data_IF_354354961314
#
_entry.id   IF_354354961314
#
_cell.length_a   1.000
_cell.length_b   1.000
_cell.length_c   1.000
_cell.angle_alpha   90.00
_cell.angle_beta   90.00
_cell.angle_gamma   90.00
#
_symmetry.space_group_name_H-M   'P 1'
#
loop_
_entity.id
_entity.type
_entity.pdbx_description
1 polymer ?
#
# COMPACT_ATOMS: atom_id res chain seq x y z
N UNK A 1 17.57 -11.70 -7.68
CA UNK A 1 16.51 -11.72 -6.91
C UNK A 1 14.88 -11.29 -7.59
N UNK A 2 13.93 -12.26 -7.43
CA UNK A 2 12.41 -11.99 -7.76
C UNK A 2 11.96 -10.51 -7.24
N UNK A 3 11.71 -9.37 -8.54
CA UNK A 3 11.16 -7.95 -7.85
C UNK A 3 9.89 -8.75 -7.84
N UNK A 4 9.34 -8.67 -6.08
CA UNK A 4 7.85 -8.20 -5.86
C UNK A 4 7.16 -7.35 -6.15
N UNK A 5 6.10 -7.27 -7.21
CA UNK A 5 5.63 -6.62 -8.05
C UNK A 5 3.94 -6.65 -6.85
N UNK A 6 4.18 -5.56 -6.62
CA UNK A 6 2.99 -5.14 -5.25
C UNK A 6 1.81 -4.20 -6.50
N UNK A 7 0.83 -4.75 -6.65
CA UNK A 7 0.29 -3.76 -7.70
C UNK A 7 -1.20 -3.00 -7.06
N UNK A 8 -1.56 -2.01 -6.62
CA UNK A 8 -2.80 -1.46 -6.36
C UNK A 8 -4.18 -1.09 -7.35
N UNK A 9 -5.11 -1.38 -7.16
CA UNK A 9 -5.87 -1.63 -8.57
C UNK A 9 -6.50 -0.47 -8.04
N UNK A 10 -6.88 1.22 -8.28
CA UNK A 10 -7.80 1.97 -8.20
C UNK A 10 -9.19 1.30 -8.20
N UNK A 11 -9.72 1.31 -6.79
CA UNK A 11 -11.20 0.89 -7.14
C UNK A 11 -11.90 1.64 -8.27
N UNK A 12 -13.15 1.59 -8.56
CA UNK A 12 -13.89 2.15 -9.60
C UNK A 12 -15.14 1.41 -8.67
N UNK A 13 -15.73 2.60 -7.80
CA UNK A 13 -16.71 2.34 -7.57
C UNK A 13 -18.03 1.51 -8.10
N UNK A 14 -17.85 0.34 -7.83
CA UNK A 14 -18.86 -0.20 -8.52
C UNK A 14 -20.17 0.03 -7.62
N UNK A 15 -21.09 0.52 -8.03
CA UNK A 15 -22.40 0.79 -7.29
C UNK A 15 -23.37 -0.67 -6.86
N UNK A 16 -23.40 -1.94 -6.49
CA UNK A 16 -24.09 -2.69 -6.16
C UNK A 16 -24.54 -2.41 -4.76
N UNK A 17 -26.01 -2.02 -5.41
CA UNK A 17 -26.81 -2.13 -3.94
C UNK A 17 -27.00 -3.73 -3.96
N UNK A 18 -26.18 -4.17 -2.77
CA UNK A 18 -27.26 -5.31 -1.72
C UNK A 18 -27.37 -4.71 -0.35
N UNK A 19 -28.97 -5.12 -0.28
CA UNK A 19 -29.78 -4.76 1.10
C UNK A 19 -29.09 -5.64 2.08
N UNK A 20 -29.28 -4.31 3.17
CA UNK A 20 -28.69 -5.03 4.53
C UNK A 20 -29.61 -5.96 4.58
N UNK A 21 -29.02 -7.49 5.22
CA UNK A 21 -30.05 -8.17 5.61
C UNK A 21 -29.51 -8.47 7.63
N UNK A 22 -30.20 -8.11 8.22
CA UNK A 22 -29.90 -8.10 9.78
C UNK A 22 -30.53 -9.89 9.84
N UNK A 23 -28.80 -10.58 9.77
CA UNK A 23 -29.11 -11.93 10.60
C UNK A 23 -27.51 -12.69 10.97
N UNK A 24 -27.72 -13.23 12.07
CA UNK A 24 -27.20 -14.07 12.51
C UNK A 24 -25.77 -13.40 12.75
N UNK A 25 -25.47 -13.16 14.51
CA UNK A 25 -24.15 -13.56 15.34
C UNK A 25 -23.84 -14.80 15.38
N UNK A 26 -23.03 -14.76 14.06
CA UNK A 26 -21.90 -15.64 14.12
C UNK A 26 -20.95 -15.39 15.49
N UNK A 27 -20.19 -15.90 16.04
CA UNK A 27 -19.49 -16.23 17.23
C UNK A 27 -18.14 -15.52 16.57
N UNK A 28 -18.04 -14.04 17.32
CA UNK A 28 -16.50 -13.19 16.57
C UNK A 28 -15.49 -14.38 16.76
N UNK A 29 -15.07 -14.67 15.45
CA UNK A 29 -13.79 -15.29 15.59
C UNK A 29 -12.77 -14.77 16.07
N UNK A 30 -11.84 -15.43 16.90
CA UNK A 30 -10.62 -15.19 17.97
C UNK A 30 -9.88 -14.04 17.23
N UNK A 31 -10.22 -12.71 17.53
CA UNK A 31 -9.32 -11.43 16.99
C UNK A 31 -8.00 -11.43 17.40
N UNK A 32 -6.98 -11.58 16.55
CA UNK A 32 -5.64 -11.28 17.08
C UNK A 32 -5.49 -9.82 17.54
N UNK A 33 -4.85 -9.45 18.26
CA UNK A 33 -5.02 -7.98 19.07
C UNK A 33 -3.04 -7.66 18.74
N UNK A 34 -2.91 -6.69 18.05
CA UNK A 34 -1.44 -5.60 17.90
C UNK A 34 -1.52 -4.49 17.94
N UNK A 35 0.06 -4.17 17.94
CA UNK A 35 0.29 -2.53 18.20
C UNK A 35 -0.58 -1.99 19.72
N UNK A 36 -1.35 -0.96 18.95
CA UNK A 36 -2.46 -0.38 20.10
C UNK A 36 -3.50 -0.91 20.41
N UNK A 37 -3.75 -2.25 20.11
CA UNK A 37 -5.21 -3.09 20.57
C UNK A 37 -6.05 -3.06 19.61
N UNK A 38 -5.49 -2.60 18.19
CA UNK A 38 -6.36 -3.21 16.83
C UNK A 38 -6.24 -4.82 17.16
N UNK A 39 -7.82 -5.07 16.37
CA UNK A 39 -8.47 -6.28 16.14
C UNK A 39 -8.06 -6.85 14.53
N UNK A 40 -7.10 -7.72 14.48
CA UNK A 40 -6.71 -8.32 12.78
C UNK A 40 -7.74 -9.87 13.04
N UNK A 41 -8.46 -9.79 11.79
CA UNK A 41 -9.59 -10.67 11.35
C UNK A 41 -8.26 -11.54 10.68
N UNK A 42 -8.50 -12.64 10.76
CA UNK A 42 -8.29 -13.57 9.36
C UNK A 42 -9.12 -14.65 8.88
N UNK A 43 -9.74 -14.35 7.63
CA UNK A 43 -10.25 -15.11 7.27
C UNK A 43 -9.41 -16.12 5.62
N UNK A 44 -9.58 -17.61 6.13
CA UNK A 44 -9.32 -18.54 5.68
C UNK A 44 -10.40 -18.85 3.99
N UNK A 45 -9.74 -19.19 3.02
CA UNK A 45 -10.15 -20.20 2.04
C UNK A 45 -10.55 -21.47 2.38
N UNK A 46 -10.62 -22.07 3.38
CA UNK A 46 -10.84 -23.17 3.91
C UNK A 46 -9.90 -24.41 3.17
N UNK A 47 -8.90 -24.01 3.16
CA UNK A 47 -7.41 -25.04 3.28
C UNK A 47 -6.37 -25.43 3.89
N UNK A 48 -5.61 -26.24 4.06
CA UNK A 48 -4.38 -26.57 4.37
C UNK A 48 -3.47 -25.16 4.00
N UNK A 49 -3.13 -24.51 2.95
CA UNK A 49 -2.43 -23.93 2.36
C UNK A 49 -2.94 -22.24 2.59
N UNK A 50 -4.15 -22.07 2.69
CA UNK A 50 -4.86 -20.90 3.46
C UNK A 50 -4.03 -20.81 4.84
N UNK A 51 -4.60 -21.76 5.55
CA UNK A 51 -4.48 -21.89 7.28
C UNK A 51 -3.24 -21.45 7.29
N UNK A 52 -2.16 -22.65 6.54
CA UNK A 52 -0.62 -22.21 6.63
C UNK A 52 -0.17 -20.86 6.31
N UNK A 53 -0.49 -19.95 5.30
CA UNK A 53 -0.46 -18.67 5.04
C UNK A 53 -0.91 -17.42 5.81
N UNK A 54 -2.17 -17.51 6.86
CA UNK A 54 -2.65 -17.06 7.65
C UNK A 54 -2.00 -17.35 9.00
N UNK A 55 -1.38 -18.25 9.44
CA UNK A 55 -0.46 -18.62 10.55
C UNK A 55 0.56 -17.50 10.29
N UNK A 56 1.65 -17.69 8.99
CA UNK A 56 2.59 -17.09 8.98
C UNK A 56 2.06 -15.45 8.94
N UNK A 57 1.20 -14.95 8.41
CA UNK A 57 0.35 -13.52 9.03
C UNK A 57 0.12 -12.89 10.21
N UNK A 58 -0.52 -13.80 10.73
CA UNK A 58 -0.66 -13.63 12.46
C UNK A 58 1.26 -13.49 12.78
N UNK A 59 1.77 -13.98 12.41
CA UNK A 59 3.57 -13.72 13.01
C UNK A 59 4.02 -12.43 12.62
N UNK A 60 3.76 -12.25 11.28
CA UNK A 60 4.29 -10.82 10.72
C UNK A 60 3.31 -9.37 11.02
N UNK A 61 1.82 -9.81 11.36
CA UNK A 61 1.45 -8.30 11.28
C UNK A 61 1.59 -7.42 12.07
N UNK A 62 1.92 -8.55 13.28
CA UNK A 62 2.24 -6.74 14.22
C UNK A 62 3.16 -5.93 14.01
N UNK A 63 4.55 -6.72 14.01
CA UNK A 63 5.85 -6.02 13.18
C UNK A 63 5.18 -4.86 12.28
N UNK A 64 4.01 -5.43 10.90
CA UNK A 64 3.79 -4.71 10.38
C UNK A 64 2.89 -3.21 10.50
N UNK A 65 2.05 -3.44 11.50
CA UNK A 65 0.81 -2.75 12.18
C UNK A 65 2.22 -1.48 12.65
N UNK A 66 3.03 -2.21 13.71
CA UNK A 66 4.15 -0.64 14.49
C UNK A 66 4.84 -0.36 13.18
N UNK A 67 5.71 -0.74 11.75
CA UNK A 67 5.84 0.32 10.68
C UNK A 67 4.92 1.14 10.50
N UNK A 68 3.73 0.68 9.85
CA UNK A 68 2.79 1.32 9.79
C UNK A 68 2.09 3.02 10.78
N UNK A 69 2.21 2.45 11.60
CA UNK A 69 1.71 3.54 13.33
C UNK A 69 3.04 4.54 13.36
N UNK A 70 4.58 3.67 13.25
CA UNK A 70 5.22 4.84 13.29
C UNK A 70 5.76 5.92 12.03
N UNK A 71 5.37 5.22 11.14
CA UNK A 71 5.42 6.12 9.81
C UNK A 71 4.07 7.21 9.90
N UNK A 72 2.83 7.01 10.25
CA UNK A 72 1.59 7.32 9.55
C UNK A 72 0.89 7.83 10.99
N UNK A 73 1.22 7.22 11.68
CA UNK A 73 0.68 7.64 13.25
C UNK A 73 -0.49 6.19 13.76
N UNK A 74 -1.61 7.10 14.52
CA UNK A 74 -2.35 6.01 14.90
C UNK A 74 -3.50 6.50 14.39
N UNK A 75 -4.43 7.06 13.56
CA UNK A 75 -5.12 7.82 13.00
C UNK A 75 -5.47 6.85 12.05
N UNK A 76 -5.97 5.86 12.03
CA UNK A 76 -6.64 5.10 10.74
C UNK A 76 -7.70 3.73 11.46
N UNK A 77 -8.15 2.33 10.71
CA UNK A 77 -9.42 2.16 11.49
C UNK A 77 -8.52 0.70 12.26
N UNK A 78 -8.96 0.92 13.62
CA UNK A 78 -8.54 -0.41 14.45
C UNK A 78 -8.94 -1.47 14.20
N UNK A 79 -9.73 -1.98 13.28
CA UNK A 79 -10.26 -3.07 13.14
C UNK A 79 -9.31 -3.32 11.36
N UNK A 80 -8.67 -4.58 11.31
CA UNK A 80 -7.73 -4.85 9.99
C UNK A 80 -8.41 -6.20 9.69
N UNK A 81 -8.99 -6.60 8.63
CA UNK A 81 -9.19 -8.20 7.90
C UNK A 81 -8.49 -8.29 6.67
N UNK A 82 -8.13 -9.38 7.00
CA UNK A 82 -6.71 -10.07 6.48
C UNK A 82 -7.67 -11.44 5.75
N UNK A 83 -8.00 -11.41 4.21
CA UNK A 83 -8.18 -12.56 3.43
C UNK A 83 -7.10 -13.42 2.73
N UNK A 84 -6.99 -14.71 2.85
CA UNK A 84 -6.69 -15.69 2.42
C UNK A 84 -7.55 -16.45 1.33
N UNK A 85 -7.24 -16.05 0.06
CA UNK A 85 -7.24 -16.85 -1.46
C UNK A 85 -6.87 -17.90 -1.83
N UNK A 86 -8.12 -19.10 -1.73
CA UNK A 86 -7.58 -20.70 -2.25
C UNK A 86 -6.86 -20.86 -3.83
N UNK A 87 -7.67 -19.84 -4.53
CA UNK A 87 -7.34 -19.78 -6.33
C UNK A 87 -7.06 -18.72 -6.57
N UNK A 88 -6.78 -18.72 -7.92
CA UNK A 88 -6.85 -17.57 -8.47
C UNK A 88 -8.01 -16.60 -9.10
N UNK A 89 -8.42 -17.51 -9.38
CA UNK A 89 -10.55 -17.33 -9.14
C UNK A 89 -10.96 -16.68 -8.36
N UNK A 90 -11.16 -17.05 -7.14
CA UNK A 90 -11.36 -16.11 -5.82
C UNK A 90 -10.84 -15.32 -5.49
N UNK A 91 -9.57 -14.64 -5.86
CA UNK A 91 -8.60 -13.59 -6.06
C UNK A 91 -9.22 -12.85 -6.86
N UNK A 92 -9.77 -12.84 -7.84
CA UNK A 92 -9.89 -12.06 -9.01
C UNK A 92 -11.58 -11.58 -8.55
N UNK A 93 -12.33 -12.75 -8.37
CA UNK A 93 -13.56 -12.32 -7.85
C UNK A 93 -13.39 -11.46 -6.64
N UNK A 94 -12.63 -11.62 -5.42
CA UNK A 94 -12.76 -10.89 -4.25
C UNK A 94 -12.04 -9.12 -4.40
N UNK A 95 -10.65 -9.12 -5.42
CA UNK A 95 -10.59 -7.91 -5.69
C UNK A 95 -11.76 -7.04 -6.53
N UNK A 96 -12.02 -7.74 -7.61
CA UNK A 96 -13.52 -6.99 -8.22
C UNK A 96 -12.92 -6.29 -8.91
N UNK A 97 -11.68 -5.90 -9.63
CA UNK A 97 -11.02 -5.16 -10.42
C UNK A 97 -9.47 -5.83 -11.00
N UNK A 98 -9.66 -5.38 -12.22
CA UNK A 98 -8.16 -5.85 -13.34
C UNK A 98 -6.82 -5.96 -12.19
N UNK A 99 -6.32 -7.09 -11.75
CA UNK A 99 -4.92 -7.32 -11.39
C UNK A 99 -3.58 -8.11 -11.78
N UNK A 100 -2.25 -7.57 -12.11
CA UNK A 100 -1.27 -8.85 -12.57
C UNK A 100 -1.13 -10.25 -12.26
N UNK A 101 -1.29 -10.84 -13.25
CA UNK A 101 -0.83 -12.02 -12.48
C UNK A 101 -0.29 -12.65 -11.87
N UNK A 102 0.82 -11.64 -11.26
CA UNK A 102 2.28 -11.54 -10.06
C UNK A 102 1.71 -10.93 -9.34
N UNK A 103 0.67 -10.20 -9.15
CA UNK A 103 -0.19 -9.52 -8.14
C UNK A 103 -0.25 -10.53 -6.57
N UNK A 104 0.44 -10.04 -5.62
CA UNK A 104 0.52 -11.24 -4.24
C UNK A 104 -0.38 -10.66 -3.35
N UNK A 105 -1.03 -9.54 -3.26
CA UNK A 105 -1.77 -8.98 -2.45
C UNK A 105 -2.78 -7.45 -3.05
N UNK A 106 -3.75 -7.54 -2.10
CA UNK A 106 -4.19 -5.79 -2.69
C UNK A 106 -4.98 -5.62 -0.95
N UNK A 107 -5.01 -3.98 -1.44
CA UNK A 107 -5.93 -3.24 -0.12
C UNK A 107 -6.88 -3.11 -0.89
N UNK A 108 -8.48 -4.00 -1.01
CA UNK A 108 -9.64 -3.31 -1.07
C UNK A 108 -10.66 -2.67 -0.02
N UNK A 109 -11.42 -1.59 -0.49
CA UNK A 109 -12.71 -1.20 -0.08
C UNK A 109 -14.11 -1.46 -0.61
N UNK A 110 -14.63 -1.37 -0.30
CA UNK A 110 -16.54 -1.50 -1.01
C UNK A 110 -16.74 -0.38 -1.43
N UNK A 111 -16.08 0.76 -0.83
CA UNK A 111 -16.45 1.98 -0.60
C UNK A 111 -15.70 2.43 -0.07
N UNK A 112 -15.36 3.73 -0.68
CA UNK A 112 -14.45 5.01 -0.43
C UNK A 112 -15.14 6.60 -0.55
N UNK A 113 -15.14 7.11 0.36
CA UNK A 113 -15.52 8.40 0.71
C UNK A 113 -14.42 9.42 1.31
N UNK A 114 -13.45 10.10 0.49
CA UNK A 114 -12.43 10.39 1.13
C UNK A 114 -12.59 12.13 1.78
N UNK A 115 -13.38 12.34 0.80
CA UNK A 115 -14.31 13.91 1.65
C UNK A 115 -14.96 13.83 3.10
N UNK A 116 -15.48 12.34 2.96
CA UNK A 116 -16.10 12.03 5.15
C UNK A 116 -14.68 11.29 5.61
N UNK A 117 -13.63 11.11 5.46
CA UNK A 117 -12.95 10.33 5.64
C UNK A 117 -13.13 8.38 5.80
N UNK A 118 -14.13 7.55 5.20
CA UNK A 118 -14.44 6.60 5.24
C UNK A 118 -14.21 6.01 3.98
N UNK A 119 -13.95 4.65 4.74
CA UNK A 119 -13.80 3.61 3.49
C UNK A 119 -14.45 2.40 4.31
N UNK A 120 -15.50 1.62 3.60
CA UNK A 120 -16.56 0.53 4.00
C UNK A 120 -15.78 -0.55 3.82
N UNK A 121 -16.08 -1.60 4.18
CA UNK A 121 -15.65 -3.02 3.70
C UNK A 121 -13.92 -2.93 3.38
N UNK A 122 -13.29 -2.32 4.09
CA UNK A 122 -12.01 -2.66 3.47
C UNK A 122 -11.77 -4.05 3.80
N UNK A 123 -10.27 -4.65 3.08
CA UNK A 123 -9.69 -5.97 3.40
C UNK A 123 -8.44 -6.10 2.76
N UNK A 124 -7.20 -6.72 3.38
CA UNK A 124 -6.65 -6.91 2.59
C UNK A 124 -6.71 -8.42 2.05
N UNK A 125 -6.70 -8.42 1.05
CA UNK A 125 -6.92 -9.93 0.11
C UNK A 125 -5.43 -10.36 -0.48
N UNK A 126 -4.99 -11.88 -0.06
CA UNK A 126 -3.78 -12.53 -1.06
C UNK A 126 -4.52 -13.39 -1.50
N UNK A 127 -3.28 -13.00 -2.66
CA UNK A 127 -3.43 -14.33 -3.67
C UNK A 127 -2.67 -15.51 -3.09
N UNK A 128 -3.22 -17.05 -3.65
CA UNK A 128 -2.79 -18.00 -3.79
C UNK A 128 -1.11 -17.89 -3.53
N UNK A 129 -0.31 -17.29 -4.37
CA UNK A 129 1.15 -17.02 -4.91
C UNK A 129 1.96 -16.30 -3.54
N UNK A 130 0.80 -15.42 -2.69
CA UNK A 130 1.47 -15.27 -1.50
C UNK A 130 1.95 -16.64 -0.37
N UNK A 131 1.03 -17.69 -0.28
CA UNK A 131 1.58 -19.23 0.21
C UNK A 131 3.02 -19.39 -0.05
N UNK A 132 3.50 -19.00 -1.27
CA UNK A 132 5.41 -19.31 -1.50
C UNK A 132 6.13 -18.32 -1.17
N UNK A 133 5.99 -17.37 -0.61
CA UNK A 133 6.60 -16.28 -0.56
C UNK A 133 7.28 -16.33 0.81
N UNK A 134 9.06 -16.01 0.58
CA UNK A 134 9.78 -15.89 2.06
C UNK A 134 8.75 -14.94 2.91
N UNK A 135 9.57 -15.22 4.12
CA UNK A 135 8.84 -14.23 5.40
C UNK A 135 9.44 -12.84 5.29
N UNK A 136 10.34 -12.55 4.74
CA UNK A 136 10.66 -11.17 4.42
C UNK A 136 9.97 -10.54 3.25
N UNK A 137 9.75 -11.41 2.18
CA UNK A 137 9.15 -10.97 1.16
C UNK A 137 7.65 -11.29 1.81
N UNK A 138 6.64 -11.74 2.75
CA UNK A 138 5.20 -11.73 2.59
C UNK A 138 5.38 -10.41 4.11
N UNK A 139 6.27 -9.88 4.68
CA UNK A 139 6.48 -8.84 5.61
C UNK A 139 6.21 -7.54 4.97
N UNK A 140 7.29 -7.47 3.87
CA UNK A 140 7.44 -6.31 2.32
C UNK A 140 5.61 -6.00 2.13
N UNK A 141 4.95 -7.23 1.56
CA UNK A 141 3.58 -6.99 1.51
C UNK A 141 2.82 -6.69 1.86
N UNK A 142 3.24 -7.20 3.57
CA UNK A 142 1.89 -6.93 4.40
C UNK A 142 1.99 -5.49 5.00
N UNK A 143 2.79 -4.68 5.10
CA UNK A 143 3.49 -3.56 5.34
C UNK A 143 3.07 -2.61 4.27
N UNK A 144 3.20 -2.89 3.13
CA UNK A 144 2.83 -1.82 1.93
C UNK A 144 1.29 -2.33 1.80
N UNK A 145 0.42 -3.02 2.01
CA UNK A 145 -0.97 -3.02 1.79
C UNK A 145 -1.52 -2.16 3.37
N UNK A 146 -1.00 -3.08 4.21
CA UNK A 146 -1.43 -2.23 5.60
C UNK A 146 -1.30 -0.49 5.29
N UNK A 147 -0.48 -0.11 5.09
CA UNK A 147 0.11 1.39 4.28
C UNK A 147 -1.35 1.72 3.33
N UNK A 148 -2.03 1.02 2.54
CA UNK A 148 -2.85 1.54 1.57
C UNK A 148 -4.46 1.39 2.48
N UNK A 149 -4.42 0.47 3.58
CA UNK A 149 -5.74 0.25 4.29
C UNK A 149 -5.55 1.36 5.52
N UNK A 150 -4.22 2.37 5.90
CA UNK A 150 -4.50 3.45 6.68
C UNK A 150 -4.71 4.25 6.10
N UNK A 151 -4.36 4.54 5.17
CA UNK A 151 -4.26 6.08 4.50
C UNK A 151 -5.24 5.88 3.50
N UNK A 152 -6.75 4.69 3.24
CA UNK A 152 -7.33 4.58 1.90
C UNK A 152 -8.71 5.82 2.71
N UNK A 153 -8.81 6.19 3.68
CA UNK A 153 -10.34 6.89 3.77
C UNK A 153 -9.41 8.27 3.88
N UNK A 154 -8.38 8.82 3.81
CA UNK A 154 -8.18 9.95 3.40
C UNK A 154 -6.96 10.30 2.18
N UNK A 155 -6.48 9.71 1.03
CA UNK A 155 -6.21 9.42 -0.37
C UNK A 155 -7.55 9.86 -1.19
N UNK A 156 -6.86 10.74 -1.61
CA UNK A 156 -7.73 10.86 -2.74
C UNK A 156 -7.69 10.36 -3.95
N UNK A 157 -8.90 10.38 -4.64
CA UNK A 157 -9.45 9.13 -5.67
C UNK A 157 -8.11 9.55 -7.20
N UNK A 158 -8.24 10.56 -7.09
CA UNK A 158 -7.48 11.24 -8.04
C UNK A 158 -5.88 11.86 -7.93
N UNK A 159 -5.13 11.33 -6.69
CA UNK A 159 -4.24 11.22 -6.04
C UNK A 159 -2.66 11.09 -6.96
N UNK A 160 -1.90 11.47 -7.23
CA UNK A 160 -1.14 10.67 -8.03
C UNK A 160 -0.26 9.34 -7.97
N UNK A 161 -0.62 8.33 -8.61
CA UNK A 161 -0.48 6.87 -7.67
C UNK A 161 1.10 6.61 -7.41
N UNK A 162 1.67 6.97 -8.33
CA UNK A 162 3.30 7.29 -8.52
C UNK A 162 3.87 7.54 -7.07
N UNK A 163 3.23 8.44 -6.58
CA UNK A 163 3.74 8.72 -4.79
C UNK A 163 2.58 8.04 -4.00
N UNK A 164 1.75 7.89 -4.52
CA UNK A 164 1.10 6.77 -3.55
C UNK A 164 1.52 5.45 -3.09
N UNK A 165 2.09 4.65 -4.50
CA UNK A 165 2.85 3.80 -4.39
C UNK A 165 4.19 3.65 -3.61
N UNK A 166 5.13 4.92 -4.28
CA UNK A 166 6.55 5.06 -3.90
C UNK A 166 6.69 4.90 -2.58
N UNK A 167 5.10 5.98 -1.36
CA UNK A 167 5.25 6.06 -0.18
C UNK A 167 4.98 4.68 0.46
N UNK A 168 4.24 3.83 0.15
CA UNK A 168 3.59 2.35 0.46
C UNK A 168 5.00 1.84 0.48
N UNK A 169 5.59 1.62 -0.60
CA UNK A 169 7.10 0.69 -0.70
C UNK A 169 8.22 1.79 0.42
N UNK A 170 7.89 2.87 0.45
CA UNK A 170 9.07 3.09 1.59
C UNK A 170 8.67 2.98 2.91
N UNK A 171 7.61 2.78 3.24
CA UNK A 171 6.72 2.23 4.28
C UNK A 171 7.33 0.59 4.96
N UNK A 172 7.35 -0.26 3.80
CA UNK A 172 7.33 -1.89 3.43
C UNK A 172 9.05 -2.13 3.46
N UNK A 173 9.89 -1.40 2.75
CA UNK A 173 11.10 -1.86 2.50
C UNK A 173 11.95 -1.68 3.78
N UNK A 174 13.11 -2.74 4.29
CA UNK A 174 13.98 -2.50 5.54
C UNK A 174 15.39 -2.18 4.97
N UNK A 175 15.48 -2.74 3.31
CA UNK A 175 16.55 -2.90 3.01
C UNK A 175 16.39 -1.68 1.51
N UNK A 176 17.70 -1.82 1.02
CA UNK A 176 18.02 -0.15 0.07
C UNK A 176 18.92 -0.82 -0.75
N UNK A 177 18.52 -1.19 -1.68
CA UNK A 177 19.43 -1.81 -2.92
C UNK A 177 19.84 -0.41 -3.41
N UNK A 178 20.88 0.19 -3.51
CA UNK A 178 21.62 1.92 -4.35
C UNK A 178 20.43 1.72 -5.39
N UNK A 179 20.54 2.71 -6.09
CA UNK A 179 20.20 3.26 -7.30
C UNK A 179 21.20 2.84 -7.85
N UNK A 180 20.81 1.81 -8.76
CA UNK A 180 21.76 1.11 -9.95
C UNK A 180 22.51 2.59 -10.68
N UNK A 181 23.84 2.67 -10.93
CA UNK A 181 24.98 2.94 -12.25
C UNK A 181 24.03 3.88 -13.33
N UNK A 182 23.42 4.46 -13.77
CA UNK A 182 22.85 5.48 -14.92
C UNK A 182 21.23 5.27 -15.25
N UNK A 183 20.95 4.65 -13.81
CA UNK A 183 19.47 4.79 -13.67
C UNK A 183 18.31 6.46 -14.04
N UNK A 184 17.67 6.12 -14.77
CA UNK A 184 16.82 7.56 -15.21
C UNK A 184 16.15 8.05 -14.17
N UNK A 185 16.69 8.66 -13.42
CA UNK A 185 15.51 9.68 -12.38
C UNK A 185 14.64 10.49 -12.24
N UNK A 186 13.80 10.10 -13.28
CA UNK A 186 12.72 11.13 -13.30
C UNK A 186 11.26 10.66 -12.86
N UNK A 187 10.28 11.48 -12.61
CA UNK A 187 9.08 11.06 -11.49
C UNK A 187 8.66 10.41 -12.64
N UNK A 188 7.76 9.40 -12.19
CA UNK A 188 6.93 8.22 -12.99
C UNK A 188 5.93 8.86 -13.26
N UNK A 189 5.18 8.42 -14.29
CA UNK A 189 3.72 8.67 -14.54
C UNK A 189 2.92 7.42 -14.39
N UNK A 190 1.40 8.20 -13.82
CA UNK A 190 -0.05 6.48 -14.10
C UNK A 190 0.54 5.48 -14.91
N UNK A 191 0.54 6.11 -16.14
CA UNK A 191 0.74 5.16 -17.68
C UNK A 191 2.10 4.24 -17.19
N UNK A 192 3.32 4.69 -17.17
CA UNK A 192 4.30 3.52 -16.87
C UNK A 192 4.24 2.49 -15.44
N UNK A 193 3.47 2.80 -14.76
CA UNK A 193 2.84 1.77 -13.65
C UNK A 193 1.97 1.11 -14.04
N UNK A 194 0.97 1.55 -14.91
CA UNK A 194 -0.03 0.31 -15.87
C UNK A 194 0.50 -0.28 -17.11
N UNK A 195 1.93 -0.09 -17.38
CA UNK A 195 2.22 -0.74 -18.51
C UNK A 195 2.80 -1.64 -17.69
N UNK A 196 2.49 -3.59 -18.57
CA UNK A 196 3.19 -4.52 -17.92
C UNK A 196 4.39 -4.84 -18.58
N UNK A 197 5.26 -5.17 -17.79
CA UNK A 197 6.66 -5.33 -18.12
C UNK A 197 7.46 -5.13 -17.33
N UNK A 198 9.45 -4.90 -17.42
CA UNK A 198 9.96 -4.17 -16.89
C UNK A 198 10.11 -2.47 -16.77
N UNK A 199 9.35 -2.30 -17.63
CA UNK A 199 9.40 -0.72 -17.34
C UNK A 199 8.43 -0.56 -15.82
N UNK A 200 7.15 -0.99 -15.43
CA UNK A 200 6.69 -0.98 -14.80
C UNK A 200 7.51 -0.92 -13.74
N UNK A 201 8.60 -1.91 -13.10
CA UNK A 201 9.31 -1.99 -12.29
C UNK A 201 10.39 -0.91 -11.90
N UNK A 202 10.28 -0.46 -12.95
CA UNK A 202 11.73 0.61 -13.45
C UNK A 202 11.10 1.68 -12.59
N UNK A 203 9.55 2.05 -13.23
CA UNK A 203 8.42 3.16 -12.25
C UNK A 203 7.99 3.32 -11.02
N UNK A 204 8.43 1.73 -10.50
CA UNK A 204 8.17 1.21 -8.73
C UNK A 204 9.29 1.94 -8.11
N UNK A 205 10.75 1.34 -9.13
CA UNK A 205 11.62 1.42 -8.21
C UNK A 205 11.93 3.02 -7.98
N UNK A 206 11.15 4.44 -9.28
CA UNK A 206 11.51 5.10 -8.99
C UNK A 206 10.76 6.10 -8.33
N UNK A 207 9.67 5.52 -8.42
CA UNK A 207 8.68 6.15 -6.96
C UNK A 207 9.15 5.84 -5.64
N UNK A 208 9.87 5.00 -5.15
CA UNK A 208 10.50 4.37 -4.29
C UNK A 208 11.66 5.33 -3.77
N UNK A 209 12.76 4.90 -4.67
CA UNK A 209 13.79 5.95 -4.58
C UNK A 209 13.49 7.83 -4.42
N UNK A 210 12.48 7.94 -4.97
CA UNK A 210 12.06 9.71 -4.63
C UNK A 210 11.84 9.90 -3.15
N UNK A 211 10.89 9.10 -2.80
CA UNK A 211 9.88 8.82 -1.13
C UNK A 211 11.12 8.67 -0.34
N UNK A 212 12.07 7.51 -0.49
CA UNK A 212 13.55 7.30 -0.01
C UNK A 212 14.19 8.81 0.30
N UNK A 213 14.85 9.07 -1.15
CA UNK A 213 15.42 10.50 -1.04
C UNK A 213 15.19 11.61 -0.46
N UNK A 214 13.56 11.60 -0.18
CA UNK A 214 12.49 12.73 0.62
C UNK A 214 12.96 12.52 2.01
N UNK A 215 12.54 11.33 2.41
CA UNK A 215 12.87 11.22 3.81
C UNK A 215 14.16 11.47 4.53
N UNK A 216 15.37 10.55 3.31
CA UNK A 216 16.55 10.54 3.77
C UNK A 216 17.12 12.54 3.82
N UNK A 217 16.39 13.19 3.19
CA UNK A 217 16.88 14.67 2.73
C UNK A 217 16.38 15.90 4.07
N UNK A 218 15.16 15.44 4.56
CA UNK A 218 13.50 15.66 4.88
C UNK A 218 13.35 15.11 6.27
N UNK A 219 13.69 14.30 6.43
CA UNK A 219 12.79 13.36 7.17
C UNK A 219 11.52 12.80 6.69
N UNK A 220 11.60 11.44 7.95
CA UNK A 220 10.08 10.68 7.46
C UNK A 220 8.95 11.44 7.60
N UNK A 221 9.00 12.60 8.84
CA UNK A 221 7.75 13.56 8.70
C UNK A 221 7.37 14.50 7.61
N UNK A 222 8.39 15.18 7.30
CA UNK A 222 7.97 15.88 5.82
C UNK A 222 8.14 14.67 4.76
N UNK A 223 8.10 13.74 4.32
CA UNK A 223 7.97 12.53 3.36
C UNK A 223 6.24 12.65 3.54
N UNK A 224 5.84 12.67 4.71
CA UNK A 224 4.70 12.38 5.81
C UNK A 224 3.63 13.35 5.25
N UNK A 225 3.93 15.09 5.09
CA UNK A 225 3.52 15.93 5.00
C UNK A 225 3.34 16.18 4.08
N UNK A 226 4.39 15.67 2.92
CA UNK A 226 4.54 15.86 1.13
C UNK A 226 3.25 15.17 0.53
N UNK A 227 2.72 13.65 1.29
CA UNK A 227 2.01 13.34 0.81
C UNK A 227 0.27 13.26 1.77
N UNK A 228 0.21 14.16 2.67
CA UNK A 228 -1.40 14.63 2.83
C UNK A 228 -1.28 16.00 2.03
N UNK A 229 -0.64 16.62 1.22
CA UNK A 229 -0.27 17.54 0.67
C UNK A 229 -0.67 17.40 -0.72
N UNK A 230 -0.10 16.57 -1.36
CA UNK A 230 0.00 15.85 -2.65
C UNK A 230 -1.00 14.93 -2.86
N UNK A 231 -1.56 13.83 -2.24
CA UNK A 231 -2.14 12.34 -2.38
C UNK A 231 -3.65 13.14 -1.27
N UNK A 232 -3.66 13.73 -0.23
CA UNK A 232 -4.79 14.16 0.41
C UNK A 232 -6.21 15.12 -0.25
N UNK A 233 -7.42 14.72 0.74
CA UNK A 233 -8.85 15.22 -0.31
C UNK A 233 -8.42 16.52 -1.17
N UNK A 234 -8.11 17.27 -0.16
CA UNK A 234 -8.02 19.00 -1.05
C UNK A 234 -6.31 19.36 -1.25
N UNK A 235 -5.49 17.80 -2.23
CA UNK A 235 -4.67 18.14 -2.35
C UNK A 235 -4.07 19.43 -3.50
N UNK A 236 -3.07 19.33 -3.45
CA UNK A 236 -2.54 20.57 -4.08
C UNK A 236 -1.52 19.88 -5.46
N UNK A 237 -1.45 20.86 -6.61
CA UNK A 237 -0.41 20.01 -7.53
C UNK A 237 1.07 19.56 -7.20
N UNK A 238 1.85 18.89 -7.47
CA UNK A 238 2.94 18.48 -6.54
C UNK A 238 4.01 19.75 -6.17
N UNK A 239 4.19 21.00 -7.60
CA UNK A 239 5.38 21.93 -7.48
C UNK A 239 4.34 22.73 -5.98
N UNK A 240 3.37 22.78 -5.82
CA UNK A 240 2.71 23.28 -4.38
C UNK A 240 2.93 22.57 -3.32
N UNK A 241 2.89 21.06 -3.62
CA UNK A 241 2.74 20.30 -2.59
C UNK A 241 4.35 20.46 -1.76
N UNK A 242 5.17 20.31 -2.66
CA UNK A 242 6.84 20.21 -2.54
C UNK A 242 7.24 21.48 -1.91
N UNK A 243 6.61 22.95 -2.35
CA UNK A 243 6.92 23.85 -1.66
C UNK A 243 6.53 24.04 -0.35
N UNK A 244 5.42 23.88 0.02
CA UNK A 244 4.87 23.83 1.34
C UNK A 244 5.31 22.82 2.05
N UNK A 245 5.63 21.50 2.19
CA UNK A 245 5.85 20.41 2.83
C UNK A 245 7.89 20.37 2.84
N UNK A 246 8.29 20.91 1.82
CA UNK A 246 9.89 20.60 2.10
C UNK A 246 10.59 22.16 1.77
N UNK A 247 9.82 22.98 1.59
CA UNK A 247 10.42 24.60 1.41
C UNK A 247 11.30 24.77 0.17
N UNK A 248 11.33 24.54 -0.97
CA UNK A 248 12.16 24.03 -1.96
C UNK A 248 11.50 24.02 -2.88
N UNK A 249 11.40 24.57 -4.29
CA UNK A 249 10.68 24.36 -5.61
C UNK A 249 10.88 22.88 -5.93
N UNK A 250 10.31 22.55 -6.99
CA UNK A 250 10.11 21.04 -7.44
C UNK A 250 11.13 21.19 -8.38
N UNK A 251 11.67 21.83 -9.50
CA UNK A 251 13.21 21.44 -9.90
C UNK A 251 14.45 21.55 -9.15
N UNK A 252 14.34 22.33 -8.32
CA UNK A 252 15.01 22.24 -7.22
C UNK A 252 15.39 20.67 -6.50
N UNK A 253 14.35 20.49 -6.18
CA UNK A 253 14.21 18.79 -5.59
C UNK A 253 14.33 17.94 -6.17
N UNK A 254 14.20 17.86 -7.64
CA UNK A 254 14.92 17.07 -8.56
C UNK A 254 16.13 17.09 -8.72
N UNK A 255 17.03 18.19 -9.27
CA UNK A 255 18.35 18.01 -9.21
C UNK A 255 19.01 17.58 -7.76
N UNK A 256 18.42 17.79 -6.73
CA UNK A 256 19.24 17.29 -5.32
C UNK A 256 18.75 16.02 -5.23
N UNK A 257 17.69 15.14 -6.01
CA UNK A 257 17.21 13.78 -5.98
C UNK A 257 18.80 12.78 -7.05
N UNK A 258 18.77 14.02 -8.21
CA UNK A 258 19.47 13.43 -9.11
C UNK A 258 20.92 12.79 -8.46
N UNK A 259 21.64 13.83 -7.76
CA UNK A 259 22.88 13.88 -6.97
C UNK A 259 23.05 13.11 -5.99
N UNK A 260 21.18 13.11 -5.01
CA UNK A 260 21.17 12.09 -3.98
C UNK A 260 21.89 10.54 -4.48
N UNK A 261 21.50 9.86 -5.77
CA UNK A 261 21.36 8.91 -6.47
C UNK A 261 23.13 8.51 -6.90
N UNK A 262 23.82 9.48 -6.73
CA UNK A 262 25.25 9.45 -7.06
C UNK A 262 26.11 9.35 -6.78
N UNK A 263 25.99 9.96 -5.44
CA UNK A 263 26.99 10.30 -4.30
C UNK A 263 27.14 8.77 -3.02
#
# INVERSE_FOLDING_TARGET
MALLLIELVAAAAVLLHRADEPGSRAAEPDALLVGDGRAVELLGGGTAATDALLARVATEIGPATAAVEEFWGLDWPHRIVIEATATNAQFRAAVAAPVAADTAAVAIATRVDPARRRAAGQRIVLAPGAAAMSAAALRIVLRHELFHYATRAVTALDAPRWLVEGVADYVARETDPAVPPGAELTLPSDAELDTPGPHRNTAYDRAWWFSRFVADRYGPQRLRDLYVAACGVDHVGLPAAVRASLGVELPRLLAQWQRWATG
#
